data_IF_501344692318
#
_entry.id   IF_501344692318
#
_cell.length_a   1.000
_cell.length_b   1.000
_cell.length_c   1.000
_cell.angle_alpha   90.00
_cell.angle_beta   90.00
_cell.angle_gamma   90.00
#
_symmetry.space_group_name_H-M   'P 1'
#
loop_
_entity.id
_entity.type
_entity.pdbx_description
1 polymer ?
#
# COMPACT_ATOMS: atom_id res chain seq x y z
N UNK A 1 -12.37 -48.38 49.95
CA UNK A 1 -13.11 -47.24 49.07
C UNK A 1 -12.16 -46.45 49.13
N UNK A 2 -11.58 -46.06 47.98
CA UNK A 2 -10.38 -45.35 47.84
C UNK A 2 -11.09 -43.89 46.82
N UNK A 3 -10.86 -42.45 47.62
CA UNK A 3 -11.33 -41.04 47.08
C UNK A 3 -10.33 -41.09 45.94
N UNK A 4 -10.62 -40.67 45.02
CA UNK A 4 -9.86 -39.98 44.01
C UNK A 4 -10.13 -38.64 43.86
N UNK A 5 -9.04 -37.69 44.09
CA UNK A 5 -9.27 -36.13 44.28
C UNK A 5 -8.83 -35.80 43.10
N UNK A 6 -9.82 -35.23 42.13
CA UNK A 6 -9.44 -34.70 40.72
C UNK A 6 -9.12 -33.71 40.93
N UNK A 7 -8.13 -33.12 40.15
CA UNK A 7 -7.18 -31.85 39.79
C UNK A 7 -7.40 -31.42 38.70
N UNK A 8 -8.44 -30.22 38.88
CA UNK A 8 -8.33 -29.32 37.46
C UNK A 8 -7.55 -28.41 37.26
N UNK A 9 -6.61 -28.77 36.18
CA UNK A 9 -5.77 -27.71 35.57
C UNK A 9 -6.74 -26.78 34.77
N UNK A 10 -6.47 -25.77 35.38
CA UNK A 10 -6.48 -24.48 34.44
C UNK A 10 -5.88 -24.16 33.52
N UNK A 11 -5.81 -24.83 32.63
CA UNK A 11 -5.01 -23.79 31.43
C UNK A 11 -5.37 -22.60 31.25
N UNK A 12 -4.78 -21.40 31.64
CA UNK A 12 -4.76 -19.94 31.28
C UNK A 12 -4.15 -20.09 29.39
N UNK A 13 -5.05 -20.22 28.87
CA UNK A 13 -4.77 -19.92 27.04
C UNK A 13 -4.57 -18.07 27.66
N UNK A 14 -3.29 -17.99 27.01
CA UNK A 14 -2.96 -16.28 26.74
C UNK A 14 -3.45 -15.96 25.13
N UNK A 15 -4.68 -15.46 24.67
CA UNK A 15 -4.88 -14.67 23.88
C UNK A 15 -4.32 -13.77 23.34
N UNK A 16 -3.14 -13.65 22.54
CA UNK A 16 -2.81 -12.67 22.26
C UNK A 16 -3.27 -12.10 21.18
N UNK A 17 -4.31 -10.84 21.71
CA UNK A 17 -5.20 -10.02 20.54
C UNK A 17 -4.01 -8.92 19.70
N UNK A 18 -3.39 -9.16 18.75
CA UNK A 18 -3.01 -8.43 17.71
C UNK A 18 -3.91 -7.18 17.71
N UNK A 19 -3.99 -6.53 18.39
CA UNK A 19 -5.17 -5.18 17.68
C UNK A 19 -4.13 -4.27 16.89
N UNK A 20 -4.47 -4.27 15.63
CA UNK A 20 -3.81 -3.25 14.82
C UNK A 20 -5.13 -1.97 15.21
N UNK A 21 -4.08 -0.53 15.72
CA UNK A 21 -5.06 0.68 15.64
C UNK A 21 -5.43 1.11 14.57
N UNK A 22 -6.92 0.83 14.58
CA UNK A 22 -7.82 1.67 13.08
C UNK A 22 -7.49 3.08 13.33
N UNK A 23 -6.96 3.49 11.93
CA UNK A 23 -7.02 5.02 11.69
C UNK A 23 -8.37 5.14 11.00
N UNK A 24 -8.88 6.27 11.16
CA UNK A 24 -10.37 6.86 10.32
C UNK A 24 -9.24 7.65 9.42
N UNK A 25 -10.02 7.12 8.12
CA UNK A 25 -9.42 7.58 6.75
C UNK A 25 -10.25 9.22 7.11
N UNK A 26 -9.57 10.57 6.32
CA UNK A 26 -10.19 11.52 6.16
C UNK A 26 -11.27 11.97 4.91
N UNK A 27 -11.27 10.70 3.81
CA UNK A 27 -12.37 10.24 2.99
C UNK A 27 -12.65 9.32 3.52
N UNK A 28 -13.98 9.46 3.03
CA UNK A 28 -14.92 8.07 2.88
C UNK A 28 -15.32 7.83 1.89
N UNK A 29 -15.58 6.35 1.88
CA UNK A 29 -15.78 5.49 0.50
C UNK A 29 -16.86 6.39 -0.69
N UNK A 30 -17.80 7.24 -0.26
CA UNK A 30 -18.94 8.48 -0.90
C UNK A 30 -18.03 9.33 -1.47
N UNK A 31 -17.10 9.95 -0.93
CA UNK A 31 -15.74 10.93 -0.47
C UNK A 31 -15.27 11.22 -1.96
N UNK A 32 -14.32 9.64 -2.11
CA UNK A 32 -13.46 9.25 -2.98
C UNK A 32 -14.27 8.75 -4.32
N UNK A 33 -14.07 9.80 -5.42
CA UNK A 33 -14.72 9.55 -6.82
C UNK A 33 -14.68 8.32 -6.93
N UNK A 34 -15.62 7.68 -7.73
CA UNK A 34 -15.55 6.36 -8.49
C UNK A 34 -14.44 6.37 -9.10
N UNK A 35 -13.39 5.27 -8.98
CA UNK A 35 -12.47 4.48 -9.71
C UNK A 35 -12.56 3.92 -11.00
N UNK A 36 -13.95 3.85 -11.12
CA UNK A 36 -14.68 3.14 -12.45
C UNK A 36 -14.34 4.57 -13.55
N UNK A 37 -14.51 5.64 -12.94
CA UNK A 37 -15.08 6.81 -13.99
C UNK A 37 -13.60 7.50 -14.40
N UNK A 38 -12.64 7.45 -13.70
CA UNK A 38 -11.42 7.63 -13.77
C UNK A 38 -10.41 6.77 -14.11
N UNK A 39 -10.44 5.15 -14.43
CA UNK A 39 -9.94 4.59 -15.11
C UNK A 39 -10.52 3.93 -16.42
N UNK A 40 -10.08 3.15 -17.35
CA UNK A 40 -9.91 2.90 -18.57
C UNK A 40 -9.88 1.06 -17.53
N UNK A 41 -11.11 -0.08 -18.30
CA UNK A 41 -10.94 -1.11 -18.25
C UNK A 41 -9.51 -1.78 -18.07
N UNK A 42 -9.03 -2.85 -17.34
CA UNK A 42 -7.71 -3.43 -17.70
C UNK A 42 -7.87 -4.57 -18.95
N UNK A 43 -6.49 -4.00 -19.55
CA UNK A 43 -6.35 -5.10 -20.47
C UNK A 43 -6.77 -6.23 -20.88
N UNK A 44 -7.76 -6.79 -21.65
CA UNK A 44 -8.12 -7.89 -22.09
C UNK A 44 -7.49 -9.24 -22.64
N UNK A 45 -7.61 -10.12 -22.19
CA UNK A 45 -6.61 -11.86 -23.06
C UNK A 45 -6.89 -11.29 -24.43
N UNK A 46 -5.26 -11.27 -25.14
CA UNK A 46 -5.71 -11.23 -26.32
C UNK A 46 -4.90 -9.89 -26.90
N UNK A 47 -5.06 -8.67 -26.14
CA UNK A 47 -4.70 -7.29 -26.41
C UNK A 47 -3.46 -7.36 -26.37
N UNK A 48 -3.07 -6.25 -27.18
CA UNK A 48 -1.55 -5.68 -27.51
C UNK A 48 -0.81 -5.14 -25.57
N UNK A 49 -1.90 -4.62 -25.19
CA UNK A 49 -1.52 -4.38 -23.88
C UNK A 49 -1.43 -5.57 -22.43
N UNK A 50 -1.90 -6.37 -22.92
CA UNK A 50 -2.17 -7.55 -22.08
C UNK A 50 -0.74 -8.49 -22.54
N UNK A 51 -0.25 -8.87 -23.39
CA UNK A 51 1.06 -9.36 -24.28
C UNK A 51 1.71 -8.48 -23.40
N UNK A 52 2.28 -7.27 -23.48
CA UNK A 52 3.16 -6.88 -22.95
C UNK A 52 2.83 -6.88 -21.08
N UNK A 53 1.72 -6.58 -20.33
CA UNK A 53 1.94 -6.87 -19.01
C UNK A 53 2.28 -8.28 -18.78
N UNK A 54 2.26 -9.34 -19.78
CA UNK A 54 2.78 -10.94 -19.40
C UNK A 54 4.17 -11.05 -19.77
N UNK A 55 4.53 -10.26 -20.76
CA UNK A 55 6.12 -10.25 -21.17
C UNK A 55 6.87 -9.09 -19.94
N UNK A 56 6.41 -8.13 -19.25
CA UNK A 56 7.34 -7.52 -18.13
C UNK A 56 6.83 -8.22 -17.33
N UNK A 57 5.39 -9.18 -17.00
CA UNK A 57 5.67 -10.24 -15.74
C UNK A 57 7.40 -11.22 -16.00
N UNK A 58 7.17 -11.66 -16.52
CA UNK A 58 8.32 -12.32 -16.69
C UNK A 58 9.82 -11.76 -17.36
N UNK A 59 10.30 -10.71 -17.09
CA UNK A 59 11.24 -9.90 -16.75
C UNK A 59 11.38 -9.59 -15.67
N UNK A 60 10.65 -9.17 -14.88
CA UNK A 60 10.53 -9.09 -13.28
C UNK A 60 10.57 -10.33 -12.85
N UNK A 61 10.15 -11.28 -12.92
CA UNK A 61 10.42 -12.85 -12.76
C UNK A 61 11.99 -13.25 -12.55
N UNK A 62 12.41 -13.08 -13.82
CA UNK A 62 14.00 -12.95 -13.27
C UNK A 62 14.73 -12.71 -12.49
N UNK A 63 14.94 -11.53 -12.32
CA UNK A 63 14.83 -10.76 -11.08
C UNK A 63 14.83 -11.13 -9.70
N UNK A 64 13.17 -11.77 -9.48
CA UNK A 64 12.95 -12.55 -8.54
C UNK A 64 13.95 -14.04 -8.27
N UNK A 65 14.24 -14.88 -9.33
CA UNK A 65 15.02 -15.74 -8.90
C UNK A 65 16.48 -16.02 -9.02
N UNK A 66 16.56 -14.15 -9.17
CA UNK A 66 18.43 -14.28 -9.14
C UNK A 66 19.08 -13.59 -7.55
N UNK A 67 17.46 -14.27 -6.39
CA UNK A 67 18.24 -13.27 -4.99
C UNK A 67 18.75 -11.76 -4.63
N UNK A 68 18.19 -11.12 -5.84
CA UNK A 68 19.08 -9.82 -5.96
C UNK A 68 18.72 -8.70 -4.50
N UNK A 69 19.66 -7.68 -4.09
CA UNK A 69 18.94 -6.49 -2.99
C UNK A 69 17.25 -5.79 -3.87
N UNK A 70 17.40 -5.90 -4.64
CA UNK A 70 16.35 -5.11 -5.51
C UNK A 70 15.13 -6.47 -4.76
N UNK A 71 15.01 -7.60 -5.33
CA UNK A 71 13.73 -8.51 -4.78
C UNK A 71 13.75 -8.85 -3.17
N UNK A 72 14.98 -8.49 -2.89
CA UNK A 72 14.83 -8.48 -1.40
C UNK A 72 13.65 -7.48 -0.76
N UNK A 73 14.40 -5.98 -1.25
CA UNK A 73 13.74 -4.76 -1.14
C UNK A 73 12.17 -5.01 -1.49
N UNK A 74 12.04 -5.68 -2.73
CA UNK A 74 10.29 -6.00 -2.80
C UNK A 74 9.26 -6.24 -1.62
N UNK A 75 10.17 -7.50 -1.16
CA UNK A 75 9.35 -8.50 -0.21
C UNK A 75 9.39 -7.17 1.13
N UNK A 76 10.79 -6.33 1.25
CA UNK A 76 10.47 -5.64 2.59
C UNK A 76 8.75 -4.33 2.04
N UNK A 77 9.44 -4.13 0.62
CA UNK A 77 7.93 -3.19 0.37
C UNK A 77 6.37 -3.34 0.11
N UNK A 78 6.29 -5.11 0.28
CA UNK A 78 5.55 -5.12 0.60
C UNK A 78 4.39 -5.32 1.67
N UNK A 79 5.07 -5.06 3.02
CA UNK A 79 4.30 -4.97 3.93
C UNK A 79 4.39 -3.09 4.08
N UNK A 80 2.98 -2.64 4.09
CA UNK A 80 2.45 -1.39 4.40
C UNK A 80 2.33 -0.84 5.27
N UNK A 81 2.43 -1.39 6.89
CA UNK A 81 1.71 -1.55 7.92
C UNK A 81 2.92 -0.43 8.44
N UNK A 82 4.04 -0.15 8.10
CA UNK A 82 4.19 0.96 8.83
C UNK A 82 4.57 2.04 7.32
N UNK A 83 3.64 2.65 6.98
CA UNK A 83 4.26 3.69 6.32
C UNK A 83 5.30 4.83 6.33
N UNK A 84 5.65 4.88 7.86
CA UNK A 84 6.55 5.84 8.51
C UNK A 84 7.97 5.16 7.96
N UNK A 85 8.02 4.12 8.11
CA UNK A 85 8.99 3.18 7.65
C UNK A 85 9.74 3.20 6.18
N UNK A 86 8.72 3.14 5.45
CA UNK A 86 8.85 3.00 4.24
C UNK A 86 9.34 4.23 3.73
N UNK A 87 9.13 5.34 4.22
CA UNK A 87 9.49 6.69 3.61
C UNK A 87 10.23 7.85 4.18
N UNK A 88 11.08 7.20 5.67
CA UNK A 88 11.73 8.12 6.34
C UNK A 88 12.87 8.44 5.60
N UNK A 89 13.47 7.68 5.23
CA UNK A 89 15.26 7.81 4.14
C UNK A 89 14.89 8.85 3.33
N UNK A 90 13.41 8.46 2.18
CA UNK A 90 13.04 9.65 1.28
C UNK A 90 12.86 11.01 1.75
N UNK A 91 12.11 10.96 2.84
CA UNK A 91 11.69 12.12 3.36
C UNK A 91 12.84 13.04 4.02
N UNK A 92 13.89 12.12 4.22
CA UNK A 92 15.24 12.51 5.22
C UNK A 92 15.05 13.33 6.77
N UNK A 93 14.31 12.46 7.14
CA UNK A 93 14.15 12.66 8.43
C UNK A 93 13.05 11.01 9.07
N UNK A 94 13.33 10.70 10.01
CA UNK A 94 12.68 9.67 10.81
C UNK A 94 11.52 9.97 11.09
N UNK A 95 10.46 9.18 10.05
CA UNK A 95 8.89 8.75 10.50
C UNK A 95 8.68 8.16 11.61
N UNK A 96 8.10 8.16 12.97
CA UNK A 96 7.73 7.57 13.85
C UNK A 96 6.66 7.98 14.28
N UNK A 97 5.76 6.90 15.45
CA UNK A 97 4.51 7.01 16.59
C UNK A 97 5.55 7.97 17.38
N UNK A 98 6.54 7.84 17.89
CA UNK A 98 7.27 8.30 18.69
C UNK A 98 8.11 9.88 18.64
N UNK A 99 8.53 10.08 17.49
CA UNK A 99 9.47 11.02 16.77
C UNK A 99 8.60 12.10 15.93
N UNK A 100 7.70 11.67 15.42
CA UNK A 100 6.80 12.48 14.23
C UNK A 100 5.52 12.13 14.55
N UNK A 101 4.80 12.27 15.66
CA UNK A 101 3.63 11.28 15.87
C UNK A 101 2.29 11.93 15.29
N UNK A 102 2.51 13.27 14.10
CA UNK A 102 1.37 14.00 13.85
C UNK A 102 1.57 13.76 12.17
N UNK A 103 3.12 13.85 11.40
CA UNK A 103 3.15 13.23 10.13
C UNK A 103 3.06 11.55 10.55
N UNK A 104 3.15 10.76 11.35
CA UNK A 104 2.95 9.31 11.37
C UNK A 104 1.29 9.38 11.19
N UNK A 105 0.37 10.05 11.97
CA UNK A 105 -0.95 9.76 12.06
C UNK A 105 -1.54 10.26 10.68
N UNK A 106 -1.01 11.57 10.30
CA UNK A 106 -1.29 11.85 8.61
C UNK A 106 -1.31 11.16 7.67
N UNK A 107 -0.43 10.05 7.46
CA UNK A 107 0.14 9.52 6.39
C UNK A 107 -0.49 8.02 7.00
N UNK A 108 -1.28 7.51 8.07
CA UNK A 108 -1.90 6.37 8.71
C UNK A 108 -3.04 6.59 7.93
N UNK A 109 -3.84 8.16 8.32
CA UNK A 109 -5.22 8.38 8.20
C UNK A 109 -5.14 8.49 6.43
N UNK A 110 -4.35 9.19 5.86
CA UNK A 110 -3.94 9.58 4.19
C UNK A 110 -4.10 8.14 3.29
N UNK A 111 -3.36 7.21 4.14
CA UNK A 111 -3.24 5.57 3.02
C UNK A 111 -4.54 5.07 3.18
N UNK A 112 -5.46 4.61 4.08
CA UNK A 112 -6.46 4.48 3.76
C UNK A 112 -7.79 4.94 2.39
N UNK A 113 -7.44 6.20 2.17
CA UNK A 113 -7.66 7.09 1.40
C UNK A 113 -7.53 6.32 -0.50
N UNK A 114 -6.12 5.65 -0.30
CA UNK A 114 -5.46 5.28 -1.32
C UNK A 114 -5.86 4.23 -1.70
N UNK A 115 -5.23 3.42 -1.03
CA UNK A 115 -5.38 2.16 -1.50
C UNK A 115 -6.41 1.02 -1.18
N UNK A 116 -7.25 1.54 -0.39
CA UNK A 116 -8.58 1.35 0.25
C UNK A 116 -9.69 1.82 -0.68
N UNK A 117 -9.92 2.63 -0.37
CA UNK A 117 -11.38 3.60 -1.02
C UNK A 117 -11.44 3.93 -1.95
N UNK A 118 -10.30 4.36 -2.81
CA UNK A 118 -9.94 4.98 -3.72
C UNK A 118 -9.81 3.48 -4.84
N UNK A 119 -9.70 2.67 -4.32
CA UNK A 119 -9.11 1.42 -5.10
C UNK A 119 -10.31 0.80 -5.29
N UNK A 120 -11.07 0.22 -4.46
CA UNK A 120 -12.21 -0.95 -3.74
C UNK A 120 -13.31 -0.82 -5.16
N UNK A 121 -13.41 0.02 -5.40
CA UNK A 121 -15.11 -0.31 -6.88
C UNK A 121 -14.62 -0.52 -8.00
N UNK A 122 -13.38 -0.58 -8.65
CA UNK A 122 -13.04 -1.20 -9.39
C UNK A 122 -12.23 -2.19 -9.69
N UNK A 123 -11.71 -2.49 -8.36
CA UNK A 123 -11.31 -3.93 -7.20
C UNK A 123 -12.65 -4.75 -7.72
N UNK A 124 -13.72 -4.72 -6.94
CA UNK A 124 -14.78 -5.41 -6.87
C UNK A 124 -15.57 -5.44 -8.48
N UNK A 125 -15.55 -4.41 -9.29
CA UNK A 125 -16.18 -4.69 -10.37
C UNK A 125 -15.33 -5.51 -11.42
N UNK A 126 -13.96 -5.53 -11.55
CA UNK A 126 -13.45 -6.12 -12.49
C UNK A 126 -12.47 -7.53 -12.21
N UNK A 127 -12.75 -7.55 -10.91
CA UNK A 127 -11.83 -8.67 -10.29
C UNK A 127 -10.95 -9.25 -10.86
N UNK A 128 -10.13 -8.51 -11.51
CA UNK A 128 -8.82 -8.87 -12.26
C UNK A 128 -8.53 -10.29 -11.85
N UNK A 129 -7.47 -11.48 -12.26
CA UNK A 129 -7.26 -12.37 -11.64
C UNK A 129 -5.78 -11.62 -11.75
N UNK A 130 -4.57 -11.93 -10.58
CA UNK A 130 -3.45 -11.62 -10.41
C UNK A 130 -2.34 -12.53 -11.54
N UNK A 131 -1.41 -12.05 -11.65
CA UNK A 131 -0.36 -12.81 -12.52
C UNK A 131 0.49 -13.83 -12.25
N UNK A 132 0.66 -14.14 -10.44
CA UNK A 132 0.68 -15.53 -9.49
C UNK A 132 -0.31 -16.60 -9.91
N UNK A 133 -1.51 -15.97 -9.91
CA UNK A 133 -2.50 -16.66 -10.24
C UNK A 133 -2.75 -16.99 -11.14
N UNK A 134 -2.51 -16.41 -12.05
CA UNK A 134 -3.01 -16.26 -13.55
C UNK A 134 -1.86 -17.53 -14.35
N UNK A 135 -0.73 -17.28 -14.15
CA UNK A 135 0.65 -18.26 -14.58
C UNK A 135 1.24 -19.50 -13.25
N UNK A 136 0.11 -19.96 -12.94
CA UNK A 136 0.01 -20.99 -11.31
C UNK A 136 1.47 -21.18 -11.14
N UNK A 137 2.09 -19.97 -10.58
CA UNK A 137 3.01 -19.49 -9.64
C UNK A 137 2.98 -18.85 -8.09
N UNK A 138 3.80 -18.74 -7.50
CA UNK A 138 4.41 -18.37 -6.43
C UNK A 138 4.35 -16.92 -6.58
N UNK A 139 4.24 -16.06 -5.39
CA UNK A 139 4.76 -14.88 -5.61
C UNK A 139 5.81 -14.93 -4.21
N UNK A 140 6.68 -13.49 -4.22
CA UNK A 140 7.40 -13.10 -2.93
C UNK A 140 6.56 -13.09 -1.57
N UNK A 141 5.47 -12.89 -1.82
CA UNK A 141 4.94 -12.82 -0.39
C UNK A 141 4.14 -13.93 -0.47
N UNK A 142 4.31 -15.19 -0.14
CA UNK A 142 3.36 -16.29 -0.16
C UNK A 142 2.30 -16.22 1.28
N UNK A 143 2.52 -15.84 2.55
CA UNK A 143 1.78 -15.43 3.65
C UNK A 143 0.19 -14.52 2.67
N UNK A 144 0.38 -13.63 1.77
CA UNK A 144 -0.22 -12.86 1.59
C UNK A 144 -1.15 -13.36 0.27
N UNK A 145 -1.19 -14.64 -0.04
CA UNK A 145 -1.41 -15.13 -1.17
C UNK A 145 -3.05 -15.32 -1.26
N UNK A 146 -3.19 -15.61 0.01
CA UNK A 146 -5.00 -16.91 0.41
C UNK A 146 -5.71 -15.54 0.21
N UNK A 147 -5.15 -13.91 0.90
CA UNK A 147 -5.99 -12.97 0.77
C UNK A 147 -6.36 -12.17 -0.83
N UNK A 148 -4.82 -12.48 -1.42
CA UNK A 148 -5.15 -11.83 -2.93
C UNK A 148 -5.26 -12.37 -3.56
N UNK A 149 -5.57 -13.97 -3.31
CA UNK A 149 -6.40 -14.47 -4.54
C UNK A 149 -7.67 -13.95 -4.45
N UNK A 150 -8.19 -13.43 -3.44
CA UNK A 150 -9.92 -13.45 -3.34
C UNK A 150 -10.23 -11.69 -3.43
N UNK A 151 -8.96 -10.88 -4.05
CA UNK A 151 -9.12 -9.81 -4.64
C UNK A 151 -8.78 -8.97 -5.75
N UNK A 152 -9.12 -8.89 -6.51
CA UNK A 152 -9.09 -7.98 -7.51
C UNK A 152 -7.56 -7.57 -7.73
N UNK A 153 -7.33 -7.43 -8.74
CA UNK A 153 -5.53 -7.12 -9.49
C UNK A 153 -5.50 -5.37 -9.68
N UNK A 154 -6.69 -5.20 -10.47
CA UNK A 154 -6.73 -3.70 -11.13
C UNK A 154 -7.72 -3.01 -10.33
N UNK A 155 -7.29 -1.38 -9.85
CA UNK A 155 -5.71 -1.25 -9.68
C UNK A 155 -4.87 -1.71 -8.69
N UNK A 156 -3.71 -1.84 -9.02
CA UNK A 156 -2.82 -2.15 -7.95
C UNK A 156 -3.25 -0.45 -6.86
N UNK A 157 -3.56 -1.13 -5.28
CA UNK A 157 -3.64 -0.57 -3.93
C UNK A 157 -2.69 -0.03 -3.82
N UNK A 158 -1.81 -0.95 -3.51
CA UNK A 158 -0.12 -0.92 -2.90
C UNK A 158 0.67 0.57 -3.58
N UNK A 159 0.48 0.57 -4.93
CA UNK A 159 0.92 1.40 -5.99
C UNK A 159 0.27 2.68 -5.76
N UNK A 160 -1.11 3.00 -5.37
CA UNK A 160 -1.84 3.87 -4.97
C UNK A 160 -1.09 4.10 -3.77
N UNK A 161 -1.33 3.54 -2.64
CA UNK A 161 -0.96 4.00 -1.53
C UNK A 161 0.98 4.77 -1.75
N UNK A 162 1.67 4.11 -2.16
CA UNK A 162 3.20 4.71 -2.51
C UNK A 162 3.02 5.83 -3.50
N UNK A 163 2.35 6.39 -4.47
CA UNK A 163 2.18 7.29 -4.93
C UNK A 163 1.76 8.86 -4.24
N UNK A 164 0.25 8.51 -3.38
CA UNK A 164 -0.50 9.22 -2.59
C UNK A 164 0.13 9.12 -1.48
N UNK A 165 0.77 8.61 -0.65
CA UNK A 165 2.02 9.45 0.68
C UNK A 165 3.18 10.22 0.08
N UNK A 166 3.76 10.04 -0.62
CA UNK A 166 4.28 10.42 -1.24
C UNK A 166 4.02 12.07 -1.71
N UNK A 167 2.70 12.40 -2.14
CA UNK A 167 2.34 13.80 -2.33
C UNK A 167 2.32 14.43 -1.28
N UNK A 168 1.71 13.43 -0.44
CA UNK A 168 1.29 13.78 1.22
C UNK A 168 2.24 14.36 2.33
N UNK A 169 3.59 13.64 1.31
CA UNK A 169 5.11 13.98 2.40
C UNK A 169 5.53 15.18 1.33
N UNK A 170 5.60 15.34 0.48
CA UNK A 170 5.79 16.38 -0.60
C UNK A 170 5.40 17.76 -0.28
N UNK A 171 4.11 17.71 0.04
CA UNK A 171 3.22 18.81 1.41
C UNK A 171 4.07 19.80 2.54
N UNK A 172 4.76 18.83 2.96
CA UNK A 172 5.71 18.95 3.98
C UNK A 172 6.77 19.04 3.81
N UNK A 173 7.86 18.70 2.81
CA UNK A 173 8.61 19.04 2.20
C UNK A 173 9.03 18.78 0.89
N UNK A 174 8.68 19.82 0.25
CA UNK A 174 8.82 19.96 -1.41
C UNK A 174 10.32 19.68 -1.78
N UNK A 175 11.15 19.83 -1.36
CA UNK A 175 12.39 20.23 -1.32
C UNK A 175 13.27 18.82 -1.70
N UNK A 176 12.23 17.74 -0.52
CA UNK A 176 12.74 16.33 -1.09
C UNK A 176 11.76 15.61 -2.19
N UNK A 177 11.04 16.00 -3.24
CA UNK A 177 9.94 15.70 -4.07
C UNK A 177 10.37 14.45 -4.59
N UNK A 178 11.62 14.62 -5.23
CA UNK A 178 12.88 13.86 -6.41
C UNK A 178 12.71 12.72 -5.67
N UNK A 179 13.17 12.67 -4.17
CA UNK A 179 13.51 10.99 -3.53
C UNK A 179 12.20 10.70 -3.01
N UNK A 180 11.19 11.27 -2.89
CA UNK A 180 10.04 10.69 -2.77
C UNK A 180 9.06 10.51 -3.67
N UNK A 181 9.15 10.98 -4.73
CA UNK A 181 8.75 10.48 -6.13
C UNK A 181 9.66 9.39 -6.74
N UNK A 182 11.00 9.06 -6.36
CA UNK A 182 11.68 8.29 -6.66
C UNK A 182 11.32 6.78 -5.92
N UNK A 183 11.16 7.41 -4.51
CA UNK A 183 10.69 6.32 -3.50
C UNK A 183 9.44 5.40 -4.15
N UNK A 184 8.39 6.23 -4.52
CA UNK A 184 7.27 5.94 -4.92
C UNK A 184 6.81 4.78 -6.15
N UNK A 185 7.64 5.61 -7.13
CA UNK A 185 8.24 4.39 -8.54
C UNK A 185 8.47 3.30 -8.04
N UNK A 186 9.82 3.09 -7.01
CA UNK A 186 10.38 1.97 -6.69
C UNK A 186 9.40 1.06 -6.00
N UNK A 187 8.40 1.72 -5.11
CA UNK A 187 7.53 1.19 -4.48
C UNK A 187 6.57 0.25 -5.48
N UNK A 188 5.88 0.87 -6.47
CA UNK A 188 5.40 0.68 -7.53
C UNK A 188 5.89 -0.59 -8.35
N UNK A 189 7.29 -0.67 -8.86
CA UNK A 189 8.10 -1.75 -9.33
C UNK A 189 7.92 -2.65 -8.29
N UNK A 190 8.38 -2.52 -7.17
CA UNK A 190 8.09 -4.12 -6.04
C UNK A 190 6.62 -4.67 -6.35
N UNK A 191 6.35 -4.18 -6.57
CA UNK A 191 4.45 -4.68 -7.07
C UNK A 191 4.68 -5.70 -8.04
N UNK A 192 5.42 -5.67 -9.03
CA UNK A 192 5.70 -5.91 -10.38
C UNK A 192 7.37 -7.26 -10.05
N UNK A 193 7.82 -7.05 -8.81
CA UNK A 193 9.05 -7.95 -8.72
C UNK A 193 8.50 -8.80 -7.67
N UNK A 194 7.29 -8.58 -6.66
CA UNK A 194 6.12 -9.72 -5.69
C UNK A 194 5.80 -10.46 -6.52
N UNK A 195 5.24 -9.95 -7.75
CA UNK A 195 4.46 -10.82 -8.73
C UNK A 195 3.14 -10.87 -8.17
N UNK A 196 2.74 -9.65 -8.16
CA UNK A 196 1.29 -9.91 -7.77
C UNK A 196 0.62 -9.19 -8.51
N UNK A 197 0.86 -7.72 -9.22
CA UNK A 197 0.23 -7.24 -9.90
C UNK A 197 0.95 -7.08 -11.47
N UNK A 198 0.18 -6.68 -12.27
CA UNK A 198 0.35 -6.19 -13.62
C UNK A 198 1.01 -4.77 -13.87
N UNK A 199 1.49 -4.83 -15.24
CA UNK A 199 2.16 -3.68 -15.23
C UNK A 199 0.87 -2.48 -15.33
N UNK A 200 0.20 -2.61 -16.16
CA UNK A 200 -1.01 -1.85 -15.85
C UNK A 200 -1.77 -1.68 -15.19
N UNK A 201 -1.81 -2.61 -13.78
CA UNK A 201 -2.50 -2.62 -12.43
C UNK A 201 -1.80 -1.11 -11.66
N UNK A 202 -0.22 -1.46 -11.81
CA UNK A 202 0.65 -0.25 -11.78
C UNK A 202 0.57 1.07 -11.88
N UNK A 203 0.50 1.05 -13.28
CA UNK A 203 0.21 2.45 -13.93
C UNK A 203 -1.39 3.11 -13.44
N UNK A 204 -2.39 2.17 -13.61
CA UNK A 204 -3.77 2.34 -12.94
C UNK A 204 -3.54 2.92 -11.73
N UNK A 205 -3.00 2.33 -10.17
CA UNK A 205 -2.85 2.69 -9.17
C UNK A 205 -2.04 4.15 -8.80
N UNK A 206 -1.01 4.48 -10.12
CA UNK A 206 -0.54 6.00 -9.93
C UNK A 206 -1.55 6.99 -10.29
N UNK A 207 -2.68 6.60 -11.47
CA UNK A 207 -4.13 7.30 -11.94
C UNK A 207 -4.42 7.56 -10.31
N UNK A 208 -5.42 6.31 -9.89
CA UNK A 208 -6.06 5.93 -8.69
C UNK A 208 -5.53 7.50 -7.54
N UNK A 209 -4.03 7.52 -7.21
CA UNK A 209 -3.18 7.99 -6.87
C UNK A 209 -3.42 9.84 -6.64
N UNK A 210 -3.22 10.21 -7.84
CA UNK A 210 -3.08 11.30 -8.25
C UNK A 210 -4.99 12.23 -8.14
N UNK A 211 -6.05 11.18 -8.44
CA UNK A 211 -7.22 11.67 -8.77
C UNK A 211 -7.74 12.10 -7.15
N UNK A 212 -7.34 10.64 -6.07
CA UNK A 212 -8.05 10.93 -4.47
C UNK A 212 -7.29 12.06 -4.07
N UNK A 213 -5.87 12.16 -4.14
CA UNK A 213 -5.43 13.12 -3.63
C UNK A 213 -5.86 14.66 -4.10
N UNK A 214 -6.17 14.86 -5.13
CA UNK A 214 -7.09 15.96 -4.99
C UNK A 214 -7.74 16.59 -4.79
N UNK A 215 -8.71 15.40 -4.31
CA UNK A 215 -9.48 15.57 -2.92
C UNK A 215 -9.38 15.42 -1.22
N UNK A 216 -8.42 14.84 -1.31
CA UNK A 216 -7.67 14.44 -0.12
C UNK A 216 -6.98 16.20 0.42
N UNK A 217 -6.66 16.91 -0.79
CA UNK A 217 -5.99 17.96 -0.38
C UNK A 217 -6.73 19.52 0.40
N UNK A 218 -8.16 19.52 -0.14
CA UNK A 218 -9.25 20.26 0.17
C UNK A 218 -9.89 19.83 1.16
N UNK A 219 -10.02 18.51 1.67
CA UNK A 219 -10.67 17.78 2.85
C UNK A 219 -10.07 18.93 4.59
N UNK A 220 -11.10 19.19 4.96
CA UNK A 220 -10.80 20.52 6.13
C UNK A 220 -9.98 19.34 7.39
N UNK A 221 -10.38 18.25 7.38
CA UNK A 221 -9.51 17.67 8.95
C UNK A 221 -8.18 17.12 8.13
N UNK A 222 -7.98 16.82 6.90
CA UNK A 222 -6.88 16.13 6.33
C UNK A 222 -5.84 17.57 6.14
N UNK A 223 -6.34 18.75 6.09
CA UNK A 223 -5.56 20.14 6.19
C UNK A 223 -5.06 20.69 7.33
N UNK A 224 -6.24 20.53 8.37
CA UNK A 224 -5.86 21.10 9.85
C UNK A 224 -4.82 19.88 10.75
N UNK A 225 -4.41 18.34 9.97
CA UNK A 225 -3.80 17.75 10.07
C UNK A 225 -2.15 18.10 9.68
N UNK A 226 -2.48 17.99 8.80
CA UNK A 226 -1.37 18.68 7.57
C UNK A 226 -0.84 20.04 8.23
N UNK A 227 -1.37 20.73 8.48
CA UNK A 227 -0.64 22.13 9.35
C UNK A 227 0.12 21.40 10.39
N UNK A 228 -0.33 20.70 11.49
CA UNK A 228 0.33 20.35 12.55
C UNK A 228 1.41 19.30 12.28
N UNK A 229 1.72 18.72 11.47
CA UNK A 229 2.62 17.73 10.82
C UNK A 229 3.74 19.04 10.10
N UNK A 230 3.19 19.48 9.87
CA UNK A 230 4.19 21.20 9.15
C UNK A 230 5.34 21.73 10.20
N UNK A 231 4.16 21.68 11.42
CA UNK A 231 4.68 22.47 12.66
C UNK A 231 6.00 21.76 13.11
N UNK A 232 5.61 20.07 13.43
CA UNK A 232 6.48 19.26 13.78
C UNK A 232 7.78 19.27 13.06
N UNK A 233 7.71 18.85 11.52
CA UNK A 233 8.70 18.94 10.83
C UNK A 233 9.61 20.00 11.02
N UNK A 234 8.92 21.08 10.94
CA UNK A 234 9.88 22.87 10.78
C UNK A 234 10.67 22.67 12.18
N UNK A 235 10.07 22.00 13.16
CA UNK A 235 10.39 21.67 14.52
C UNK A 235 12.07 21.26 14.44
N UNK A 236 12.17 19.76 13.63
CA UNK A 236 12.97 18.99 13.71
C UNK A 236 14.20 19.58 12.54
N UNK A 237 13.69 20.28 11.64
CA UNK A 237 14.65 21.10 10.74
C UNK A 237 15.50 21.97 11.20
N UNK A 238 15.19 22.61 12.28
CA UNK A 238 15.80 23.96 12.90
C UNK A 238 17.30 23.13 13.70
#
# INVERSE_FOLDING_TARGET
>A
MRRIVSTLLFSLLFVWASGAQEYKPYLSVSEVRSSLRVLPPPPQEGSIEFLMDKITYWEYYRLRTADTLRARQAVIDADMSDPGALYSEAFGLTISKENTPETYLLLQRSMECFGSSGCDEAKRFYNRTRPFVYFSRTSLTPGAEIWLRRNGSYPSGHTANFFGLAYVLADLRPERNEQLMRRANEGGISRLIVGVHWASDVAAGKIVAASVYEYLKDNPEYRAQLEKARKEVQALLK
#
